data_IF_799138274392
#
_entry.id   IF_799138274392
#
_cell.length_a   1.000
_cell.length_b   1.000
_cell.length_c   1.000
_cell.angle_alpha   90.00
_cell.angle_beta   90.00
_cell.angle_gamma   90.00
#
_symmetry.space_group_name_H-M   'P 1'
#
loop_
_entity.id
_entity.type
_entity.pdbx_description
1 polymer ?
#
# COMPACT_ATOMS: atom_id res chain seq x y z
N UNK A 1 -12.56 5.46 4.08
CA UNK A 1 -12.71 4.35 5.04
C UNK A 1 -14.50 3.56 4.63
N UNK A 2 -14.64 2.22 4.39
CA UNK A 2 -15.66 1.41 3.52
C UNK A 2 -16.63 0.76 5.13
N UNK A 3 -15.79 1.11 6.40
CA UNK A 3 -16.30 0.03 7.47
C UNK A 3 -16.87 1.29 8.83
N UNK A 4 -18.13 1.19 8.77
CA UNK A 4 -18.15 2.18 10.26
C UNK A 4 -17.04 2.04 11.51
N UNK A 5 -16.81 1.18 11.84
CA UNK A 5 -15.87 0.69 13.00
C UNK A 5 -14.15 1.45 12.63
N UNK A 6 -13.74 1.40 11.33
CA UNK A 6 -12.83 2.58 10.79
C UNK A 6 -12.92 4.12 10.53
N UNK A 7 -12.79 4.49 11.52
CA UNK A 7 -13.27 6.15 11.66
C UNK A 7 -12.00 7.16 11.21
N UNK A 8 -12.87 8.27 11.12
CA UNK A 8 -11.71 9.11 10.17
C UNK A 8 -10.65 9.68 11.49
N UNK A 9 -9.58 10.19 10.69
CA UNK A 9 -8.14 10.32 11.23
C UNK A 9 -7.65 8.65 12.28
N UNK A 10 -8.51 7.38 11.89
CA UNK A 10 -8.04 5.98 12.36
C UNK A 10 -6.71 5.43 11.02
N UNK A 11 -6.23 4.94 11.93
CA UNK A 11 -4.80 3.84 11.22
C UNK A 11 -5.22 2.81 10.38
N UNK A 12 -5.06 2.32 9.44
CA UNK A 12 -5.26 0.83 8.82
C UNK A 12 -3.83 0.22 8.37
N UNK A 13 -3.32 -0.50 8.44
CA UNK A 13 -2.52 -1.34 8.14
C UNK A 13 -2.92 -2.41 7.12
N UNK A 14 -2.56 -1.77 6.03
CA UNK A 14 -3.30 -2.80 4.69
C UNK A 14 -1.92 -3.57 4.46
N UNK A 15 -3.10 -5.03 4.36
CA UNK A 15 -2.36 -6.07 4.09
C UNK A 15 -2.96 -7.16 2.72
N UNK A 16 -4.14 -6.55 1.71
CA UNK A 16 -4.68 -7.00 1.02
C UNK A 16 -5.21 -5.68 -0.06
N UNK A 17 -4.71 -6.03 -1.10
CA UNK A 17 -5.39 -4.90 -2.31
C UNK A 17 -6.71 -5.48 -2.87
N UNK A 18 -7.29 -4.80 -3.72
CA UNK A 18 -8.47 -4.57 -4.63
C UNK A 18 -7.90 -4.26 -5.91
N UNK A 19 -7.98 -4.71 -7.15
CA UNK A 19 -7.49 -3.95 -8.36
C UNK A 19 -9.34 -3.59 -9.06
N UNK A 20 -9.50 -2.04 -9.20
CA UNK A 20 -10.88 -1.63 -9.77
C UNK A 20 -10.56 -0.43 -10.50
N UNK A 21 -8.95 -0.82 -11.06
CA UNK A 21 -8.75 0.43 -12.13
C UNK A 21 -8.96 -0.16 -13.73
N UNK A 22 -9.06 0.68 -14.40
CA UNK A 22 -9.78 0.28 -16.05
C UNK A 22 -8.38 0.29 -16.72
N UNK A 23 -7.13 1.35 -16.63
CA UNK A 23 -6.47 1.24 -17.41
C UNK A 23 -5.09 0.35 -16.76
N UNK A 24 -4.68 -0.82 -17.19
CA UNK A 24 -3.51 -1.18 -17.52
C UNK A 24 -2.47 -0.85 -17.62
N UNK A 25 -1.58 -0.57 -17.04
CA UNK A 25 -0.06 0.53 -17.60
C UNK A 25 1.11 0.74 -16.47
N UNK A 26 2.20 0.57 -16.36
CA UNK A 26 3.14 0.73 -15.81
C UNK A 26 2.99 -0.14 -14.12
N UNK A 27 2.11 -1.02 -14.16
CA UNK A 27 2.05 -2.14 -12.93
C UNK A 27 3.60 -2.92 -13.21
N UNK A 28 4.11 -3.56 -14.03
CA UNK A 28 5.33 -4.13 -13.43
C UNK A 28 6.86 -3.33 -15.08
N UNK A 29 7.68 -3.90 -14.21
CA UNK A 29 9.36 -4.01 -15.37
C UNK A 29 9.44 -4.75 -15.87
N UNK A 30 8.25 -5.78 -16.20
CA UNK A 30 8.67 -6.64 -17.12
C UNK A 30 7.78 -6.62 -18.65
N UNK A 31 8.57 -7.95 -19.24
CA UNK A 31 7.93 -7.39 -20.90
C UNK A 31 9.22 -7.00 -21.65
N UNK A 32 8.47 -7.04 -22.97
CA UNK A 32 9.74 -6.27 -23.92
C UNK A 32 11.17 -7.01 -23.93
N UNK A 33 11.07 -8.28 -24.12
CA UNK A 33 11.90 -9.15 -23.74
C UNK A 33 12.53 -10.26 -22.73
N UNK A 34 11.78 -9.83 -21.73
CA UNK A 34 11.66 -10.73 -20.29
C UNK A 34 10.93 -11.16 -19.70
N UNK A 35 10.37 -12.11 -18.93
CA UNK A 35 8.88 -12.36 -18.25
C UNK A 35 9.24 -12.89 -17.22
N UNK A 36 8.49 -12.45 -15.89
CA UNK A 36 8.63 -12.69 -14.31
C UNK A 36 7.45 -12.54 -13.82
N UNK A 37 7.26 -13.02 -12.94
CA UNK A 37 6.09 -13.70 -12.37
C UNK A 37 5.91 -13.53 -11.01
N UNK A 38 6.06 -12.99 -10.05
CA UNK A 38 6.35 -12.60 -8.70
C UNK A 38 4.59 -13.67 -8.15
N UNK A 39 5.43 -13.99 -6.77
CA UNK A 39 4.17 -13.95 -5.86
C UNK A 39 3.75 -13.09 -5.27
N UNK A 40 2.60 -13.18 -5.02
CA UNK A 40 1.88 -11.72 -4.68
C UNK A 40 0.80 -11.71 -4.08
N UNK A 41 0.16 -13.18 -3.46
CA UNK A 41 -0.82 -13.85 -2.49
C UNK A 41 -1.10 -12.93 -1.12
N UNK A 42 0.21 -12.57 -0.89
CA UNK A 42 0.85 -11.72 0.47
C UNK A 42 1.42 -10.77 -0.20
N UNK A 43 0.54 -9.08 -0.40
CA UNK A 43 1.46 -8.29 -1.56
C UNK A 43 2.08 -7.40 -0.59
N UNK A 44 1.91 -7.32 0.96
CA UNK A 44 2.82 -6.52 1.87
C UNK A 44 4.25 -7.15 2.15
N UNK A 45 4.75 -6.41 3.14
CA UNK A 45 5.52 -6.74 4.00
C UNK A 45 5.73 -7.26 5.79
N UNK A 46 5.09 -8.27 5.95
CA UNK A 46 4.45 -8.25 7.62
C UNK A 46 5.63 -8.03 8.50
N UNK A 47 6.80 -8.30 8.58
CA UNK A 47 7.72 -7.59 9.59
C UNK A 47 7.38 -6.22 9.68
N UNK A 48 7.95 -5.16 8.01
CA UNK A 48 7.90 -3.94 8.27
C UNK A 48 6.04 -3.46 8.63
N UNK A 49 5.43 -4.04 8.09
CA UNK A 49 4.09 -3.87 8.40
C UNK A 49 3.63 -3.77 10.00
N UNK A 50 4.04 -4.72 10.54
CA UNK A 50 4.08 -4.93 12.42
C UNK A 50 5.31 -3.50 13.02
N UNK A 51 6.19 -3.35 12.47
CA UNK A 51 6.70 -2.60 12.69
C UNK A 51 6.48 -0.76 12.86
N UNK A 52 5.57 -0.42 11.50
CA UNK A 52 4.86 0.46 11.55
C UNK A 52 3.67 0.25 12.22
N UNK A 53 2.88 -0.50 12.55
CA UNK A 53 1.90 -0.54 13.37
C UNK A 53 2.22 -0.34 14.88
N UNK A 54 3.14 -0.33 15.20
CA UNK A 54 3.97 -0.25 17.01
C UNK A 54 4.41 1.15 16.57
N UNK A 55 4.88 1.36 15.79
CA UNK A 55 5.09 3.37 15.87
C UNK A 55 3.76 4.02 15.39
N UNK A 56 3.04 3.60 14.63
CA UNK A 56 1.14 3.81 15.25
C UNK A 56 0.83 4.48 16.24
N UNK A 57 0.46 2.90 16.83
CA UNK A 57 0.35 3.00 18.28
C UNK A 57 1.15 4.28 19.37
N UNK A 58 2.46 4.04 19.08
CA UNK A 58 3.33 5.02 20.01
C UNK A 58 3.34 6.51 19.97
N UNK A 59 3.13 6.39 18.42
CA UNK A 59 2.92 8.09 17.49
C UNK A 59 1.68 8.84 18.30
N UNK A 60 0.16 7.47 18.14
CA UNK A 60 -0.57 8.24 18.97
C UNK A 60 -0.71 8.63 20.75
N UNK A 61 -0.29 7.62 21.13
CA UNK A 61 0.24 7.92 22.62
C UNK A 61 0.25 9.22 23.27
N UNK A 62 1.51 9.56 22.37
CA UNK A 62 2.01 11.86 22.26
C UNK A 62 1.35 12.18 21.17
N UNK A 63 -0.04 11.80 21.05
CA UNK A 63 -0.54 12.87 20.22
C UNK A 63 -1.61 13.54 20.69
N UNK A 64 -1.90 14.60 19.75
CA UNK A 64 -3.12 15.57 20.48
C UNK A 64 -4.84 14.67 20.68
N UNK A 65 -4.90 13.58 19.79
CA UNK A 65 -5.99 12.72 19.43
C UNK A 65 -5.67 11.17 20.33
N UNK A 66 -5.31 10.43 21.48
CA UNK A 66 -4.99 9.62 21.91
C UNK A 66 -6.33 8.67 21.66
N UNK A 67 -7.71 8.75 21.06
CA UNK A 67 -8.78 8.56 21.02
C UNK A 67 -8.45 7.46 19.40
N UNK A 68 -7.76 7.74 18.84
CA UNK A 68 -6.77 6.69 17.54
C UNK A 68 -7.24 5.70 17.48
N UNK A 69 -7.56 4.72 16.30
CA UNK A 69 -7.17 3.60 16.57
C UNK A 69 -6.21 2.98 15.21
N UNK A 70 -5.27 1.84 15.29
CA UNK A 70 -4.84 1.15 14.38
C UNK A 70 -5.35 -0.28 14.48
N UNK A 71 -5.39 -0.44 13.24
CA UNK A 71 -6.26 -1.79 12.55
C UNK A 71 -4.91 -2.19 12.18
N UNK A 72 -4.71 -3.31 12.19
CA UNK A 72 -3.61 -4.55 11.73
C UNK A 72 -3.85 -5.15 10.27
N UNK A 73 -4.89 -4.89 10.31
CA UNK A 73 -5.40 -5.75 8.89
C UNK A 73 -6.83 -4.89 8.14
N UNK A 74 -6.57 -4.58 6.75
CA UNK A 74 -7.02 -4.37 5.76
C UNK A 74 -7.30 -3.98 4.45
N UNK A 75 -8.18 -4.56 3.90
CA UNK A 75 -8.50 -4.63 2.02
C UNK A 75 -8.44 -3.48 1.50
N UNK A 76 -7.51 -2.83 1.00
CA UNK A 76 -7.43 -1.38 -0.10
C UNK A 76 -8.20 -1.51 -1.10
N UNK A 77 -9.05 -1.06 -1.58
CA UNK A 77 -9.48 -0.73 -2.82
C UNK A 77 -9.05 0.26 -3.93
N UNK A 78 -7.92 0.02 -4.56
CA UNK A 78 -7.15 0.43 -6.09
C UNK A 78 -8.08 0.96 -6.49
N UNK A 79 -8.94 2.17 -6.69
CA UNK A 79 -9.77 2.97 -7.84
C UNK A 79 -9.03 3.60 -8.64
N UNK A 80 -9.41 4.43 -10.13
CA UNK A 80 -8.50 5.11 -10.88
C UNK A 80 -8.82 6.29 -10.60
N UNK A 81 -9.73 6.53 -10.07
CA UNK A 81 -10.13 8.34 -9.98
C UNK A 81 -10.10 9.00 -11.40
N UNK A 82 -10.29 10.62 -11.70
CA UNK A 82 -10.39 11.46 -10.38
C UNK A 82 -11.65 11.38 -9.80
N UNK A 83 -12.61 11.02 -10.20
CA UNK A 83 -13.85 11.11 -9.24
C UNK A 83 -13.61 10.00 -8.01
N UNK A 84 -14.33 10.38 -7.23
CA UNK A 84 -14.60 9.62 -6.25
C UNK A 84 -15.60 8.68 -6.42
N UNK A 85 -15.88 7.70 -5.85
CA UNK A 85 -16.76 6.43 -5.57
C UNK A 85 -18.31 6.89 -6.44
N UNK A 86 -19.10 6.77 -6.53
CA UNK A 86 -20.77 6.85 -6.60
C UNK A 86 -21.19 6.09 -5.22
N UNK A 87 -22.10 6.22 -5.22
CA UNK A 87 -23.41 5.09 -3.52
C UNK A 87 -23.36 3.74 -4.21
N UNK A 88 -23.61 3.03 -5.06
CA UNK A 88 -23.50 1.82 -6.15
C UNK A 88 -22.06 1.38 -5.52
N UNK A 89 -20.82 1.82 -6.16
CA UNK A 89 -19.67 1.49 -5.82
C UNK A 89 -19.18 1.61 -4.21
N UNK A 90 -19.01 2.33 -3.76
CA UNK A 90 -19.26 2.56 -2.29
C UNK A 90 -20.00 1.43 -1.65
N UNK A 91 -21.26 1.13 -1.64
CA UNK A 91 -21.74 -0.11 -1.38
C UNK A 91 -21.67 -1.44 -1.38
N UNK A 92 -21.11 -1.82 -3.11
CA UNK A 92 -20.36 -2.76 -3.60
C UNK A 92 -19.41 -3.15 -2.77
N UNK A 93 -18.49 -2.44 -2.51
CA UNK A 93 -17.07 -2.31 -1.82
C UNK A 93 -17.24 -2.95 -0.55
N UNK A 94 -18.61 -2.45 0.12
CA UNK A 94 -18.60 -2.64 1.51
C UNK A 94 -19.35 -3.92 1.80
N UNK A 95 -20.22 -4.44 0.77
CA UNK A 95 -20.66 -5.98 0.44
C UNK A 95 -19.91 -6.63 0.42
N UNK A 96 -18.45 -6.59 -0.21
CA UNK A 96 -17.27 -7.64 -0.74
C UNK A 96 -16.71 -7.45 0.50
N UNK A 97 -16.86 -6.82 1.58
CA UNK A 97 -16.25 -7.03 2.82
C UNK A 97 -14.48 -6.21 3.24
N UNK A 98 -14.64 -5.05 1.88
CA UNK A 98 -13.65 -4.68 2.04
C UNK A 98 -13.20 -3.38 2.85
N UNK A 99 -12.18 -2.54 3.12
CA UNK A 99 -11.53 -1.73 4.33
C UNK A 99 -11.57 -0.01 4.05
N UNK A 100 -10.70 0.19 3.07
CA UNK A 100 -10.38 1.14 2.77
C UNK A 100 -10.12 1.53 1.45
N UNK A 101 -10.54 2.75 0.69
CA UNK A 101 -10.61 2.79 -0.35
C UNK A 101 -9.60 4.11 -1.07
N UNK A 102 -8.32 4.01 -2.13
CA UNK A 102 -7.33 5.40 -2.67
C UNK A 102 -7.34 4.50 -4.05
N UNK A 103 -6.34 5.35 -5.00
CA UNK A 103 -6.33 5.70 -5.61
C UNK A 103 -4.77 5.22 -6.05
N UNK A 104 -3.77 4.95 -5.35
CA UNK A 104 -2.42 5.13 -5.93
C UNK A 104 -1.21 3.96 -5.18
N UNK A 105 -1.73 2.85 -4.22
CA UNK A 105 -0.71 2.20 -3.88
C UNK A 105 -1.00 0.75 -4.46
N UNK A 106 -1.57 0.07 -5.60
CA UNK A 106 -1.56 -1.30 -5.95
C UNK A 106 -0.73 -1.37 -6.53
N UNK A 107 -0.33 -0.06 -7.83
CA UNK A 107 0.86 -0.14 -8.78
C UNK A 107 2.12 -0.57 -8.21
N UNK A 108 2.52 0.79 -7.02
CA UNK A 108 3.03 0.85 -5.96
C UNK A 108 3.98 -0.33 -5.13
N UNK A 109 2.67 -0.85 -5.10
CA UNK A 109 3.11 -2.65 -4.12
C UNK A 109 3.89 -3.38 -5.42
N UNK A 110 3.04 -3.58 -5.86
CA UNK A 110 3.76 -4.48 -7.35
C UNK A 110 4.89 -4.19 -7.76
N UNK A 111 5.12 -3.31 -8.20
CA UNK A 111 6.47 -2.86 -8.22
C UNK A 111 7.99 -2.82 -7.37
N UNK A 112 7.30 -2.70 -6.22
CA UNK A 112 7.91 -2.67 -5.12
C UNK A 112 8.56 -4.15 -4.76
N UNK A 113 7.23 -5.03 -4.93
CA UNK A 113 7.59 -6.20 -4.80
C UNK A 113 8.73 -6.99 -6.12
N UNK A 114 8.74 -6.46 -7.20
CA UNK A 114 8.99 -6.86 -8.48
C UNK A 114 10.88 -6.09 -7.64
N UNK A 115 11.00 -5.14 -7.74
CA UNK A 115 12.47 -4.82 -7.01
C UNK A 115 12.75 -5.15 -5.50
N UNK A 116 12.17 -6.28 -5.23
CA UNK A 116 12.44 -6.63 -3.86
C UNK A 116 12.46 -6.06 -2.49
N UNK A 117 11.93 -4.84 -3.08
CA UNK A 117 11.85 -3.63 -1.68
C UNK A 117 10.94 -4.05 -0.66
N UNK A 118 10.66 -4.13 0.79
CA UNK A 118 9.96 -4.35 1.78
C UNK A 118 9.34 -3.37 1.96
N UNK A 119 7.85 -3.53 1.27
CA UNK A 119 6.77 -2.66 1.23
C UNK A 119 5.25 -2.77 2.33
N UNK A 120 4.84 -1.83 2.90
CA UNK A 120 4.17 -1.90 3.72
C UNK A 120 3.14 -0.18 3.29
N UNK A 121 1.77 -0.53 3.23
CA UNK A 121 1.16 0.57 3.42
C UNK A 121 0.29 0.97 4.76
N UNK A 122 0.35 2.39 4.93
CA UNK A 122 0.08 3.08 6.69
C UNK A 122 -1.51 3.66 5.93
N UNK A 123 -2.58 2.86 6.09
CA UNK A 123 -3.36 3.98 5.24
C UNK A 123 -4.12 4.90 6.41
N UNK A 124 -4.30 5.83 5.84
CA UNK A 124 -4.64 7.08 6.74
C UNK A 124 -6.16 7.61 6.33
N UNK A 125 -7.32 7.28 7.38
CA UNK A 125 -8.55 7.20 6.81
C UNK A 125 -8.85 8.67 7.01
N UNK A 126 -9.07 9.68 6.31
CA UNK A 126 -10.02 11.04 6.04
C UNK A 126 -11.66 11.00 6.45
N UNK A 127 -12.32 9.98 6.08
CA UNK A 127 -13.37 10.20 5.53
C UNK A 127 -14.22 8.68 5.54
N UNK A 128 -15.44 8.13 5.39
CA UNK A 128 -16.00 7.07 5.26
C UNK A 128 -16.71 7.25 3.90
N UNK A 129 -15.41 7.74 2.64
CA UNK A 129 -16.39 8.03 1.30
C UNK A 129 -18.01 8.19 1.51
N UNK A 130 -18.31 7.92 0.50
CA UNK A 130 -19.89 8.66 -0.19
C UNK A 130 -21.23 7.73 0.61
N UNK A 131 -20.60 6.35 1.50
CA UNK A 131 -21.54 5.43 1.88
C UNK A 131 -22.60 5.88 2.83
N UNK A 132 -21.72 6.92 4.09
CA UNK A 132 -22.27 7.27 5.15
C UNK A 132 -23.27 8.05 5.16
N UNK A 133 -24.05 8.62 5.88
CA UNK A 133 -24.96 9.50 5.54
C UNK A 133 -24.88 10.59 5.85
N UNK A 134 -24.13 10.83 6.83
CA UNK A 134 -23.05 12.03 7.53
C UNK A 134 -22.20 12.48 5.69
N UNK A 135 -21.77 12.00 5.19
CA UNK A 135 -20.88 11.82 3.95
C UNK A 135 -21.83 13.46 3.64
N UNK A 136 -22.74 13.95 2.99
CA UNK A 136 -23.08 15.03 2.61
C UNK A 136 -22.88 16.43 3.58
N UNK A 137 -22.63 15.76 4.63
CA UNK A 137 -22.12 17.00 6.06
C UNK A 137 -20.36 17.10 5.82
N UNK A 138 -19.45 16.25 5.09
CA UNK A 138 -18.53 16.31 4.91
C UNK A 138 -17.84 17.65 4.63
N UNK A 139 -17.42 18.69 4.95
CA UNK A 139 -16.87 19.69 4.36
C UNK A 139 -15.84 20.00 3.97
N UNK A 140 -14.96 20.71 2.68
CA UNK A 140 -13.63 20.86 2.51
C UNK A 140 -12.67 21.32 3.86
N UNK A 141 -13.22 21.39 4.43
CA UNK A 141 -12.33 22.12 5.66
C UNK A 141 -11.96 21.16 6.83
N UNK A 142 -13.65 20.31 7.38
CA UNK A 142 -13.07 18.76 7.81
C UNK A 142 -12.25 17.53 6.95
N UNK A 143 -12.29 17.84 5.88
CA UNK A 143 -11.21 16.95 5.03
C UNK A 143 -9.92 17.28 5.35
N UNK A 144 -9.82 18.64 4.57
CA UNK A 144 -8.13 19.11 5.11
C UNK A 144 -7.65 19.07 6.58
N UNK A 145 -8.40 19.20 7.58
CA UNK A 145 -8.25 19.35 8.86
C UNK A 145 -7.77 17.38 9.34
N UNK A 146 -8.83 16.90 8.68
CA UNK A 146 -7.88 15.45 8.74
C UNK A 146 -7.09 15.20 8.12
N UNK A 147 -6.59 15.45 6.80
CA UNK A 147 -5.40 15.38 6.41
C UNK A 147 -4.18 16.19 6.90
N UNK A 148 -4.21 17.26 7.31
CA UNK A 148 -2.78 17.89 8.15
C UNK A 148 -2.75 16.84 9.10
N UNK A 149 -3.88 16.55 10.09
CA UNK A 149 -3.29 15.64 11.88
C UNK A 149 -2.99 14.56 10.95
N UNK A 150 -3.78 13.92 10.16
CA UNK A 150 -2.66 12.79 9.31
C UNK A 150 -1.63 12.84 8.84
N UNK A 151 -1.01 13.75 8.58
CA UNK A 151 0.19 14.09 7.99
C UNK A 151 1.49 14.88 8.88
N UNK A 152 0.71 15.01 10.57
CA UNK A 152 1.58 15.23 11.13
C UNK A 152 2.20 13.89 12.23
N UNK A 153 1.31 12.88 12.10
CA UNK A 153 1.12 11.64 12.47
C UNK A 153 1.38 10.62 11.64
N UNK A 154 1.62 10.85 10.57
CA UNK A 154 2.21 10.00 9.80
C UNK A 154 3.87 9.93 9.87
N UNK A 155 4.26 11.68 9.76
CA UNK A 155 5.34 11.96 10.05
C UNK A 155 6.23 11.43 11.10
N UNK A 156 5.63 11.68 12.51
CA UNK A 156 6.29 10.45 13.88
C UNK A 156 6.46 9.50 13.02
N UNK A 157 5.50 8.49 12.56
CA UNK A 157 4.70 7.21 12.02
C UNK A 157 6.72 6.80 11.69
N UNK A 158 6.85 7.36 10.55
CA UNK A 158 7.88 7.60 9.47
C UNK A 158 9.00 7.48 10.50
N UNK A 159 9.37 8.38 11.38
CA UNK A 159 11.13 9.22 11.91
C UNK A 159 10.64 7.83 12.60
N UNK A 160 9.63 7.06 13.66
CA UNK A 160 9.68 6.18 14.18
C UNK A 160 10.49 4.64 13.49
N UNK A 161 9.68 4.77 12.26
CA UNK A 161 9.60 3.60 11.45
C UNK A 161 11.14 3.60 10.76
N UNK A 162 11.53 4.84 10.53
CA UNK A 162 13.01 4.67 10.41
C UNK A 162 14.38 4.70 11.41
N UNK A 163 14.04 5.24 12.37
CA UNK A 163 14.77 4.26 13.39
C UNK A 163 15.36 3.05 13.45
N UNK A 164 14.10 2.26 13.38
CA UNK A 164 13.77 0.50 13.71
C UNK A 164 13.97 0.09 12.58
N UNK A 165 13.67 0.13 11.64
CA UNK A 165 13.64 -0.38 9.86
C UNK A 165 15.27 -1.03 9.53
N UNK A 166 16.06 -1.31 10.63
CA UNK A 166 17.86 -2.22 10.62
C UNK A 166 16.83 -3.11 10.94
N UNK A 167 16.37 -3.36 12.09
CA UNK A 167 15.84 -4.77 12.69
C UNK A 167 14.81 -5.75 11.83
N UNK A 168 14.52 -5.48 10.38
CA UNK A 168 14.05 -6.13 9.75
C UNK A 168 14.89 -6.88 9.59
N UNK A 169 14.17 -8.11 9.21
CA UNK A 169 15.35 -9.73 9.23
C UNK A 169 16.40 -9.64 7.91
N UNK A 170 17.03 -9.83 7.71
CA UNK A 170 18.59 -10.53 6.23
C UNK A 170 17.85 -11.00 5.62
N UNK A 171 17.16 -12.25 6.14
CA UNK A 171 15.97 -13.31 5.46
C UNK A 171 15.14 -12.94 5.18
N UNK A 172 14.51 -11.82 5.22
CA UNK A 172 12.96 -11.21 4.66
C UNK A 172 12.88 -11.72 3.40
N UNK A 173 11.64 -12.34 3.01
CA UNK A 173 11.38 -13.04 1.68
C UNK A 173 11.04 -11.96 0.85
N UNK A 174 11.00 -10.53 0.76
CA UNK A 174 10.73 -9.45 -0.23
C UNK A 174 12.02 -9.05 -0.40
N UNK A 175 13.19 -9.39 0.17
CA UNK A 175 14.73 -9.03 -0.88
C UNK A 175 14.54 -9.86 -1.47
N UNK A 176 14.39 -11.01 -1.99
CA UNK A 176 14.83 -12.20 -2.73
C UNK A 176 13.26 -13.14 -3.51
N UNK A 177 12.28 -11.99 -3.57
CA UNK A 177 11.24 -12.33 -4.20
C UNK A 177 11.27 -12.92 -5.89
N UNK A 178 12.24 -12.41 -6.29
CA UNK A 178 12.25 -12.42 -8.03
C UNK A 178 13.44 -13.54 -8.16
N UNK A 179 14.02 -14.14 -7.19
CA UNK A 179 15.06 -15.40 -7.16
C UNK A 179 14.51 -16.70 -8.33
N UNK A 180 12.96 -16.85 -7.90
CA UNK A 180 12.62 -18.17 -8.83
C UNK A 180 11.33 -17.29 -9.40
N UNK A 181 10.91 -16.01 -9.96
CA UNK A 181 9.95 -15.23 -10.25
C UNK A 181 10.15 -15.25 -11.96
N UNK A 182 11.94 -15.12 -12.52
CA UNK A 182 12.28 -14.79 -13.86
C UNK A 182 11.88 -16.09 -14.50
N UNK A 183 10.91 -15.79 -15.90
CA UNK A 183 10.63 -17.58 -16.73
C UNK A 183 11.89 -17.69 -17.55
N UNK A 184 11.91 -15.92 -18.46
CA UNK A 184 12.90 -16.12 -19.58
C UNK A 184 14.34 -16.41 -19.14
N UNK A 185 14.69 -17.21 -20.07
CA UNK A 185 15.88 -17.75 -19.85
C UNK A 185 17.19 -17.08 -20.22
N UNK A 186 18.46 -16.73 -19.03
CA UNK A 186 19.54 -15.36 -19.52
C UNK A 186 20.06 -15.13 -21.00
N UNK A 187 19.84 -16.67 -21.59
CA UNK A 187 20.60 -16.17 -23.14
C UNK A 187 19.34 -15.39 -24.05
N UNK A 188 18.46 -15.43 -23.67
CA UNK A 188 17.21 -14.98 -24.46
C UNK A 188 16.89 -13.15 -23.92
N UNK A 189 17.74 -13.12 -23.39
CA UNK A 189 17.61 -11.51 -22.64
C UNK A 189 18.74 -10.57 -23.27
N UNK A 190 18.01 -9.63 -24.17
CA UNK A 190 19.02 -8.77 -25.21
C UNK A 190 19.86 -7.94 -24.02
N UNK A 191 21.40 -7.27 -24.49
CA UNK A 191 21.89 -6.95 -23.34
C UNK A 191 21.30 -5.60 -23.24
N UNK A 192 20.36 -4.74 -23.75
CA UNK A 192 19.36 -4.02 -23.85
C UNK A 192 18.45 -4.07 -22.70
N UNK A 193 17.81 -5.37 -22.55
CA UNK A 193 17.18 -5.25 -21.63
C UNK A 193 18.31 -6.07 -20.34
N UNK A 194 18.99 -5.82 -20.59
CA UNK A 194 19.84 -5.89 -19.17
C UNK A 194 20.46 -5.03 -18.48
N UNK A 195 20.82 -4.29 -19.17
CA UNK A 195 21.09 -2.50 -18.98
C UNK A 195 19.84 -1.86 -18.58
N UNK A 196 18.50 -1.94 -19.24
CA UNK A 196 17.68 -1.25 -18.72
C UNK A 196 17.09 -1.71 -17.15
N UNK A 197 17.03 -3.20 -16.89
CA UNK A 197 16.81 -3.92 -15.71
C UNK A 197 17.94 -4.61 -14.97
N UNK A 198 18.99 -3.52 -14.67
CA UNK A 198 20.51 -4.13 -13.98
C UNK A 198 20.23 -4.03 -12.89
N UNK A 199 19.67 -2.47 -12.25
CA UNK A 199 18.94 -2.12 -10.78
C UNK A 199 18.18 -3.85 -10.16
N UNK A 200 16.90 -4.18 -11.13
CA UNK A 200 16.63 -5.39 -10.65
C UNK A 200 16.61 -6.55 -10.66
N UNK A 201 17.41 -7.16 -11.68
CA UNK A 201 17.93 -8.11 -12.02
C UNK A 201 19.25 -8.44 -11.70
N UNK A 202 19.85 -7.70 -11.99
CA UNK A 202 21.46 -7.67 -12.22
C UNK A 202 21.79 -8.85 -11.47
N UNK A 203 21.81 -9.10 -10.42
CA UNK A 203 22.41 -9.83 -9.26
C UNK A 203 21.79 -11.20 -9.67
N UNK A 204 20.77 -11.72 -10.64
CA UNK A 204 20.39 -12.92 -10.54
C UNK A 204 20.72 -13.69 -12.27
N UNK A 205 21.11 -12.37 -13.02
CA UNK A 205 21.67 -12.65 -14.96
C UNK A 205 23.17 -13.22 -14.97
N UNK A 206 24.06 -13.25 -13.77
CA UNK A 206 25.66 -13.05 -13.99
C UNK A 206 25.55 -14.32 -14.60
#
# INVERSE_FOLDING_TARGET
SLRERIRPRDVVLVDQYYDRRRTAGNDTFFGNGIVAHIAFGTPTCTELATLAAEAARDAIKISDEPDRRVHFTGTYVNMEGPAFSTKAESKTHRDSGFHVIGMTNLPEAKLAREAEIAYATVAMVTDYDCWHPDHDHVTVDMVIGHLMANAKLGEEIIKRVAASVHSLSEDNPCFRALENAIISSPEYITPEVRARLAPIIGKYLK
#
